data_IF_420842942448
#
_entry.id   IF_420842942448
#
_cell.length_a   1.000
_cell.length_b   1.000
_cell.length_c   1.000
_cell.angle_alpha   90.00
_cell.angle_beta   90.00
_cell.angle_gamma   90.00
#
_symmetry.space_group_name_H-M   'P 1'
#
loop_
_entity.id
_entity.type
_entity.pdbx_description
1 polymer ?
#
# COMPACT_ATOMS: atom_id res chain seq x y z
N UNK A 1 -19.71 89.00 54.19
CA UNK A 1 -20.97 88.40 53.95
C UNK A 1 -20.87 88.19 52.56
N UNK A 2 -20.64 88.30 51.16
CA UNK A 2 -20.59 88.10 50.12
C UNK A 2 -20.40 86.90 49.97
N UNK A 3 -19.09 86.31 50.33
CA UNK A 3 -18.35 84.48 50.44
C UNK A 3 -19.04 84.00 51.17
N UNK A 4 -19.59 84.16 52.70
CA UNK A 4 -20.57 83.19 53.37
C UNK A 4 -21.65 82.78 52.66
N UNK A 5 -22.40 83.69 52.24
CA UNK A 5 -23.90 83.76 51.37
C UNK A 5 -23.65 82.80 50.39
N UNK A 6 -22.46 82.90 49.22
CA UNK A 6 -22.11 81.80 48.12
C UNK A 6 -21.55 80.56 49.33
N UNK A 7 -20.43 80.26 50.09
CA UNK A 7 -20.25 79.28 50.64
C UNK A 7 -21.50 78.29 51.12
N UNK A 8 -22.41 79.22 51.70
CA UNK A 8 -24.03 78.69 52.35
C UNK A 8 -24.78 77.99 51.02
N UNK A 9 -24.68 78.92 50.22
CA UNK A 9 -25.48 78.17 48.56
C UNK A 9 -24.40 77.24 47.93
N UNK A 10 -23.37 77.33 47.79
CA UNK A 10 -22.89 75.73 47.33
C UNK A 10 -22.92 74.92 48.25
N UNK A 11 -22.63 74.48 49.88
CA UNK A 11 -23.23 73.73 50.72
C UNK A 11 -24.76 73.03 50.60
N UNK A 12 -25.60 74.09 50.04
CA UNK A 12 -27.39 73.56 49.76
C UNK A 12 -27.15 72.89 48.69
N UNK A 13 -26.42 73.18 47.26
CA UNK A 13 -26.24 72.56 46.03
C UNK A 13 -25.59 70.93 46.89
N UNK A 14 -24.41 70.91 47.31
CA UNK A 14 -23.59 69.83 47.50
C UNK A 14 -25.08 69.11 48.13
N UNK A 15 -25.47 69.29 48.97
CA UNK A 15 -26.52 68.96 49.43
C UNK A 15 -27.77 68.26 48.60
N UNK A 16 -27.82 68.94 47.98
CA UNK A 16 -28.85 68.57 46.76
C UNK A 16 -28.57 67.65 45.46
N UNK A 17 -27.00 67.84 45.59
CA UNK A 17 -26.58 66.91 44.44
C UNK A 17 -26.10 65.63 45.24
N UNK A 18 -25.66 65.64 46.22
CA UNK A 18 -25.67 63.90 47.23
C UNK A 18 -27.13 63.49 47.20
N UNK A 19 -27.94 64.34 47.16
CA UNK A 19 -29.52 63.79 47.16
C UNK A 19 -29.81 62.82 45.94
N UNK A 20 -29.14 63.48 44.83
CA UNK A 20 -29.50 63.04 43.50
C UNK A 20 -29.09 62.09 43.18
N UNK A 21 -27.69 61.99 43.76
CA UNK A 21 -26.34 60.92 43.35
C UNK A 21 -27.25 59.72 44.19
N UNK A 22 -27.82 60.08 45.22
CA UNK A 22 -28.67 58.89 45.99
C UNK A 22 -29.23 57.91 44.93
N UNK A 23 -30.31 58.97 44.55
CA UNK A 23 -31.61 58.94 43.68
C UNK A 23 -31.11 57.98 42.44
N UNK A 24 -30.20 58.30 41.92
CA UNK A 24 -29.75 58.12 40.34
C UNK A 24 -28.88 56.34 41.29
N UNK A 25 -28.62 55.90 42.21
CA UNK A 25 -27.60 54.49 42.61
C UNK A 25 -28.77 53.67 42.76
N UNK A 26 -29.82 54.07 43.19
CA UNK A 26 -31.04 53.64 43.86
C UNK A 26 -31.77 53.11 42.42
N UNK A 27 -31.62 54.15 41.23
CA UNK A 27 -32.40 53.79 39.79
C UNK A 27 -31.40 52.46 39.04
N UNK A 28 -30.04 53.09 39.03
CA UNK A 28 -29.45 52.08 38.84
C UNK A 28 -29.16 50.49 39.38
N UNK A 29 -29.38 50.86 40.37
CA UNK A 29 -29.62 49.24 41.52
C UNK A 29 -30.97 48.71 41.04
N UNK A 30 -31.97 49.56 40.82
CA UNK A 30 -33.25 48.84 40.05
C UNK A 30 -33.75 48.81 39.01
N UNK A 31 -32.31 49.24 37.92
CA UNK A 31 -32.54 48.91 36.41
C UNK A 31 -32.79 47.38 36.45
N UNK A 32 -33.65 47.09 35.25
CA UNK A 32 -33.85 45.70 34.89
C UNK A 32 -32.31 45.40 34.21
N UNK A 33 -31.74 43.88 34.53
CA UNK A 33 -31.08 43.40 34.05
C UNK A 33 -31.33 43.09 32.32
N UNK A 34 -30.63 43.64 31.50
CA UNK A 34 -30.68 43.93 30.21
C UNK A 34 -29.06 43.58 29.92
N UNK A 35 -29.18 42.92 28.29
CA UNK A 35 -28.01 42.11 27.57
C UNK A 35 -26.52 43.10 28.02
N UNK A 36 -26.20 44.29 28.53
CA UNK A 36 -25.17 45.26 28.50
C UNK A 36 -25.24 45.41 29.97
N UNK A 37 -26.25 44.75 30.99
CA UNK A 37 -25.94 45.00 31.88
C UNK A 37 -25.67 43.44 32.71
N UNK A 38 -26.32 42.50 32.05
CA UNK A 38 -25.74 41.48 32.31
C UNK A 38 -23.98 40.66 33.01
N UNK A 39 -23.91 41.18 31.74
CA UNK A 39 -22.45 41.15 31.33
C UNK A 39 -21.87 41.42 29.92
N UNK A 40 -20.40 41.86 29.72
CA UNK A 40 -19.83 41.69 28.56
C UNK A 40 -18.95 41.07 28.01
N UNK A 41 -19.13 40.96 26.70
CA UNK A 41 -17.65 39.92 25.74
C UNK A 41 -16.61 40.36 26.25
N UNK A 42 -16.21 39.04 27.29
CA UNK A 42 -14.56 39.10 27.57
C UNK A 42 -13.77 38.69 26.28
N UNK A 43 -14.16 37.83 25.39
CA UNK A 43 -13.41 37.27 24.64
C UNK A 43 -14.57 36.61 23.11
N UNK A 44 -14.54 37.24 22.12
CA UNK A 44 -15.24 36.74 21.14
C UNK A 44 -14.14 36.23 19.58
N UNK A 45 -14.15 34.73 19.52
CA UNK A 45 -13.46 34.37 18.42
C UNK A 45 -14.07 33.52 17.75
N UNK A 46 -13.98 33.17 16.08
CA UNK A 46 -15.05 32.16 16.21
C UNK A 46 -14.10 31.91 14.56
N UNK A 47 -13.61 30.44 14.43
CA UNK A 47 -13.33 29.86 13.45
C UNK A 47 -13.80 29.33 12.26
N UNK A 48 -14.28 29.62 10.81
CA UNK A 48 -14.97 29.07 10.47
C UNK A 48 -13.94 28.26 9.55
N UNK A 49 -13.84 26.77 9.35
CA UNK A 49 -13.23 26.33 8.01
C UNK A 49 -13.74 26.55 6.65
N UNK A 50 -13.08 27.83 5.93
CA UNK A 50 -13.46 27.95 5.00
C UNK A 50 -12.52 26.68 3.99
N UNK A 51 -13.74 25.80 3.22
CA UNK A 51 -13.68 24.92 2.20
C UNK A 51 -12.76 25.81 0.78
N UNK A 52 -11.20 25.67 1.25
CA UNK A 52 -10.60 26.40 0.30
C UNK A 52 -11.09 26.18 -1.82
N UNK A 53 -11.28 27.29 -2.72
CA UNK A 53 -11.64 26.66 -3.56
C UNK A 53 -10.34 26.28 -4.68
N UNK A 54 -9.53 26.25 -4.03
CA UNK A 54 -8.09 26.32 -4.82
C UNK A 54 -8.00 24.36 -4.56
N UNK A 55 -8.29 24.27 -6.21
CA UNK A 55 -7.32 22.58 -6.47
C UNK A 55 -5.80 22.59 -6.23
N UNK A 56 -6.03 21.70 -5.37
CA UNK A 56 -4.23 21.08 -4.68
C UNK A 56 -4.06 20.96 -6.41
N UNK A 57 -3.93 21.93 -7.37
CA UNK A 57 -2.57 21.17 -8.09
C UNK A 57 -1.73 20.34 -7.19
N UNK A 58 -1.27 19.33 -7.85
CA UNK A 58 -0.46 18.45 -7.05
C UNK A 58 1.30 19.33 -7.08
N UNK A 59 1.77 19.44 -6.26
CA UNK A 59 3.09 19.76 -6.36
C UNK A 59 3.61 18.51 -6.98
N UNK A 60 4.82 19.15 -7.75
CA UNK A 60 5.43 18.07 -7.87
C UNK A 60 6.35 17.73 -6.76
N UNK A 61 5.93 16.50 -6.52
CA UNK A 61 6.40 15.72 -4.90
C UNK A 61 7.82 15.83 -5.01
N UNK A 62 8.55 16.92 -4.17
CA UNK A 62 9.75 16.73 -4.03
C UNK A 62 10.19 15.61 -3.11
N UNK A 63 11.45 14.53 -3.33
CA UNK A 63 11.46 13.31 -2.98
C UNK A 63 11.73 13.37 -1.63
N UNK A 64 11.87 14.71 -0.55
CA UNK A 64 11.85 14.56 0.40
C UNK A 64 9.88 14.29 0.83
N UNK A 65 8.85 14.79 0.04
CA UNK A 65 7.69 14.46 0.64
C UNK A 65 6.95 13.60 0.08
N UNK A 66 7.84 12.50 -0.66
CA UNK A 66 7.49 11.44 -1.50
C UNK A 66 7.80 10.34 -0.46
N UNK A 67 9.20 10.10 0.38
CA UNK A 67 9.23 9.93 1.65
C UNK A 67 9.04 10.18 2.90
N UNK A 68 8.21 11.22 3.27
CA UNK A 68 7.50 11.71 4.30
C UNK A 68 6.04 10.72 3.90
N UNK A 69 5.23 10.77 2.38
CA UNK A 69 4.12 9.51 2.31
C UNK A 69 4.45 8.16 2.66
N UNK A 70 5.65 8.02 2.40
CA UNK A 70 5.73 6.76 2.07
C UNK A 70 5.96 6.23 3.85
N UNK A 71 6.40 7.09 5.02
CA UNK A 71 6.88 6.80 6.26
C UNK A 71 5.45 6.71 6.72
N UNK A 72 4.74 7.62 6.25
CA UNK A 72 3.21 7.95 7.21
C UNK A 72 2.30 6.73 6.46
N UNK A 73 2.54 5.87 5.19
CA UNK A 73 1.75 5.07 4.95
C UNK A 73 2.26 3.60 5.23
N UNK A 74 3.45 3.65 5.63
CA UNK A 74 4.15 2.39 6.64
C UNK A 74 3.40 2.27 7.95
N UNK A 75 2.94 3.49 8.69
CA UNK A 75 2.68 3.76 9.95
C UNK A 75 1.17 3.38 9.65
N UNK A 76 0.75 3.66 8.88
CA UNK A 76 -0.98 3.64 8.97
C UNK A 76 -1.07 2.54 8.31
N UNK A 77 -0.17 1.33 7.47
CA UNK A 77 -0.66 0.35 7.71
C UNK A 77 -0.07 -0.69 8.61
N UNK A 78 1.24 -0.18 9.93
CA UNK A 78 1.05 -0.67 10.67
C UNK A 78 -0.01 -0.76 12.12
N UNK A 79 -0.52 0.51 11.65
CA UNK A 79 -1.53 0.62 12.85
C UNK A 79 -3.35 0.12 12.34
N UNK A 80 -3.52 0.65 11.42
CA UNK A 80 -4.96 -0.01 10.63
C UNK A 80 -4.51 -1.44 10.20
N UNK A 81 -3.73 -2.34 9.81
CA UNK A 81 -3.52 -3.56 9.25
C UNK A 81 -4.52 -4.72 9.27
N UNK A 82 -5.33 -4.66 11.00
CA UNK A 82 -6.21 -5.83 11.09
C UNK A 82 -7.24 -5.35 10.46
N UNK A 83 -7.51 -3.78 10.89
CA UNK A 83 -8.97 -3.40 10.40
C UNK A 83 -8.83 -3.26 9.23
N UNK A 84 -8.18 -3.12 8.59
CA UNK A 84 -8.17 -2.69 6.58
C UNK A 84 -8.33 -4.43 6.41
N UNK A 85 -7.61 -5.48 6.88
CA UNK A 85 -8.36 -7.04 7.10
C UNK A 85 -9.69 -7.40 7.24
N UNK A 86 -10.27 -6.82 8.00
CA UNK A 86 -11.48 -7.14 8.91
C UNK A 86 -12.43 -6.34 7.70
N UNK A 87 -11.95 -4.94 7.27
CA UNK A 87 -12.75 -4.25 5.78
C UNK A 87 -12.58 -5.27 4.65
N UNK A 88 -11.50 -5.87 4.35
CA UNK A 88 -11.57 -6.68 3.03
C UNK A 88 -12.34 -7.98 3.16
N UNK A 89 -13.01 -8.13 4.44
CA UNK A 89 -13.38 -10.01 4.01
C UNK A 89 -15.49 -9.46 4.32
N UNK A 90 -15.51 -7.62 4.37
CA UNK A 90 -16.79 -7.86 4.59
C UNK A 90 -17.27 -7.56 2.74
N UNK A 91 -18.29 -8.43 2.75
CA UNK A 91 -19.40 -8.66 1.53
C UNK A 91 -20.29 -7.44 1.49
N UNK A 92 -20.59 -6.86 2.30
CA UNK A 92 -22.04 -6.97 2.17
C UNK A 92 -22.14 -5.38 2.52
N UNK A 93 -22.77 -4.35 1.62
CA UNK A 93 -22.82 -2.80 1.76
C UNK A 93 -22.74 -2.40 2.88
N UNK A 94 -23.88 -2.72 3.56
CA UNK A 94 -24.52 -2.30 4.74
C UNK A 94 -23.67 -2.39 6.10
N UNK A 95 -22.62 -3.97 5.88
CA UNK A 95 -21.70 -4.12 6.82
C UNK A 95 -20.28 -2.92 6.43
N UNK A 96 -20.21 -3.08 5.19
CA UNK A 96 -18.43 -2.02 5.24
C UNK A 96 -19.29 -0.61 5.59
N UNK A 97 -20.66 -0.13 4.98
CA UNK A 97 -21.16 1.22 5.52
C UNK A 97 -20.85 1.63 7.34
N UNK A 98 -21.18 0.92 8.16
CA UNK A 98 -21.13 0.72 9.04
C UNK A 98 -19.92 0.58 9.83
N UNK A 99 -18.95 -0.32 9.28
CA UNK A 99 -17.28 -0.44 9.51
C UNK A 99 -16.38 0.92 8.99
N UNK A 100 -16.84 1.49 7.92
CA UNK A 100 -16.34 3.25 7.78
C UNK A 100 -16.80 3.93 8.51
N UNK A 101 -18.12 4.05 8.72
CA UNK A 101 -18.45 5.12 10.09
C UNK A 101 -18.27 4.81 11.18
N UNK A 102 -17.73 3.90 11.76
CA UNK A 102 -16.90 3.27 12.95
C UNK A 102 -15.35 3.55 12.96
N UNK A 103 -14.89 3.17 12.05
CA UNK A 103 -13.43 3.79 11.25
C UNK A 103 -13.46 4.98 10.19
N UNK A 104 -13.85 5.77 10.39
CA UNK A 104 -13.61 7.14 8.79
C UNK A 104 -12.30 7.12 8.49
N UNK A 105 -11.40 7.28 9.28
CA UNK A 105 -9.46 7.30 9.02
C UNK A 105 -9.60 6.16 7.75
N UNK A 106 -10.25 5.54 7.77
CA UNK A 106 -9.69 3.76 6.61
C UNK A 106 -10.62 5.13 5.52
N UNK A 107 -11.25 5.72 5.36
CA UNK A 107 -11.81 6.04 3.45
C UNK A 107 -10.36 6.68 3.36
N UNK A 108 -9.40 6.28 2.70
CA UNK A 108 -8.00 6.97 2.67
C UNK A 108 -7.26 6.21 1.29
N UNK A 109 -6.51 6.88 0.51
CA UNK A 109 -5.79 6.30 -0.39
C UNK A 109 -4.90 5.10 -0.21
N UNK A 110 -4.42 5.17 0.71
CA UNK A 110 -3.48 4.18 2.10
C UNK A 110 -4.20 2.84 2.12
N UNK A 111 -5.81 2.90 2.74
CA UNK A 111 -6.69 1.66 2.14
C UNK A 111 -6.60 0.97 1.14
N UNK A 112 -7.34 2.12 0.11
CA UNK A 112 -7.27 1.53 -1.45
C UNK A 112 -5.68 0.89 -1.86
N UNK A 113 -4.66 1.12 -1.53
CA UNK A 113 -3.68 0.73 -1.88
C UNK A 113 -3.20 -0.22 -0.86
N UNK A 114 -3.15 -0.25 0.47
CA UNK A 114 -3.45 -1.85 1.04
C UNK A 114 -4.03 -3.08 1.12
N UNK A 115 -5.48 -2.92 0.52
CA UNK A 115 -6.31 -4.10 0.14
C UNK A 115 -6.01 -4.37 -1.64
N UNK A 116 -5.53 -3.42 -2.11
CA UNK A 116 -4.97 -3.94 -3.62
C UNK A 116 -3.63 -4.84 -3.51
N UNK A 117 -2.90 -4.37 -2.29
CA UNK A 117 -1.26 -5.50 -2.36
C UNK A 117 -2.25 -6.95 -1.51
N UNK A 118 -2.82 -6.99 -0.32
CA UNK A 118 -3.70 -8.17 0.10
C UNK A 118 -4.51 -8.88 -0.80
N UNK A 119 -5.29 -8.22 -2.08
CA UNK A 119 -5.77 -8.46 -3.14
C UNK A 119 -4.90 -9.20 -3.89
N UNK A 120 -3.69 -8.92 -4.60
CA UNK A 120 -2.23 -9.10 -5.03
C UNK A 120 -1.84 -10.49 -4.46
N UNK A 121 -1.95 -10.69 -3.12
CA UNK A 121 -1.21 -11.64 -2.38
C UNK A 121 -2.27 -12.98 -2.57
N UNK A 122 -3.54 -12.81 -2.11
CA UNK A 122 -4.22 -13.43 -2.62
C UNK A 122 -4.23 -14.25 -4.15
N UNK A 123 -4.47 -13.49 -4.83
CA UNK A 123 -4.33 -13.88 -6.16
C UNK A 123 -2.89 -14.88 -6.45
N UNK A 124 -2.04 -14.14 -5.59
CA UNK A 124 -0.42 -15.41 -5.73
C UNK A 124 -0.91 -16.58 -5.15
N UNK A 125 -1.47 -16.44 -4.01
CA UNK A 125 -2.27 -17.91 -3.42
C UNK A 125 -3.44 -18.54 -3.98
N UNK A 126 -3.74 -18.34 -4.81
CA UNK A 126 -4.76 -18.60 -5.36
C UNK A 126 -6.07 -18.65 -4.80
N UNK A 127 -6.12 -18.16 -4.17
CA UNK A 127 -7.53 -18.12 -3.12
C UNK A 127 -8.72 -16.64 -3.97
N UNK A 128 -8.95 -17.63 -5.14
CA UNK A 128 -9.75 -16.37 -6.21
C UNK A 128 -11.31 -15.53 -5.15
N UNK A 129 -11.70 -16.58 -4.28
CA UNK A 129 -13.33 -16.22 -3.37
C UNK A 129 -12.94 -15.06 -3.14
N UNK A 130 -11.68 -15.55 -2.38
CA UNK A 130 -11.17 -14.08 -0.90
C UNK A 130 -10.86 -13.21 -2.09
N UNK A 131 -10.03 -12.90 -2.89
CA UNK A 131 -9.46 -12.13 -3.30
C UNK A 131 -10.79 -11.44 -4.34
N UNK A 132 -11.66 -11.96 -4.87
CA UNK A 132 -12.74 -11.31 -5.52
C UNK A 132 -13.90 -10.43 -4.36
N UNK A 133 -13.89 -10.69 -2.97
CA UNK A 133 -14.30 -10.13 -2.21
C UNK A 133 -13.20 -8.72 -1.23
N UNK A 134 -12.11 -9.06 -1.19
CA UNK A 134 -11.17 -7.54 -1.34
C UNK A 134 -10.97 -6.65 -2.00
N UNK A 135 -10.95 -7.38 -3.59
CA UNK A 135 -11.13 -6.43 -5.05
C UNK A 135 -12.60 -5.73 -4.70
N UNK A 136 -13.30 -6.34 -4.05
CA UNK A 136 -14.91 -5.13 -4.57
C UNK A 136 -14.86 -4.06 -3.50
N UNK A 137 -14.26 -4.54 -1.81
CA UNK A 137 -14.18 -3.78 -1.05
C UNK A 137 -13.26 -2.40 -1.85
N UNK A 138 -11.65 -2.96 -2.22
CA UNK A 138 -10.70 -2.04 -2.84
C UNK A 138 -11.65 -0.94 -3.68
N UNK A 139 -12.53 -1.43 -4.50
CA UNK A 139 -13.18 -0.65 -5.46
C UNK A 139 -14.16 0.36 -4.45
N UNK A 140 -14.80 -0.31 -3.98
CA UNK A 140 -15.79 1.33 -3.16
C UNK A 140 -14.98 1.62 -2.29
N UNK A 141 -13.93 1.74 -1.76
CA UNK A 141 -12.78 2.98 -1.31
C UNK A 141 -12.79 4.05 -2.61
N UNK A 142 -12.07 2.83 -3.39
CA UNK A 142 -11.76 4.13 -4.45
C UNK A 142 -12.93 5.30 -5.25
N UNK A 143 -14.15 4.66 -5.15
CA UNK A 143 -15.41 4.78 -5.76
C UNK A 143 -15.33 6.12 -4.62
N UNK A 144 -15.22 6.19 -3.42
CA UNK A 144 -15.88 6.65 -2.14
C UNK A 144 -14.90 8.43 -2.26
N UNK A 145 -13.48 7.69 -2.70
CA UNK A 145 -12.55 8.54 -2.66
C UNK A 145 -12.58 9.65 -4.34
N UNK A 146 -13.16 8.86 -5.07
CA UNK A 146 -13.38 9.74 -6.67
C UNK A 146 -14.76 10.17 -6.06
N UNK A 147 -15.66 10.12 -5.41
CA UNK A 147 -16.85 11.01 -5.08
C UNK A 147 -16.41 12.22 -4.28
N UNK A 148 -15.66 11.74 -3.42
CA UNK A 148 -15.19 12.69 -2.18
C UNK A 148 -14.03 14.18 -3.40
N UNK A 149 -13.76 13.75 -3.83
CA UNK A 149 -12.75 14.80 -4.31
C UNK A 149 -13.49 15.72 -5.80
N UNK A 150 -14.74 15.38 -6.17
CA UNK A 150 -15.81 15.58 -6.81
C UNK A 150 -16.75 16.74 -6.04
N UNK A 151 -16.79 16.41 -5.26
CA UNK A 151 -17.36 17.32 -3.69
C UNK A 151 -16.75 18.06 -3.59
N UNK A 152 -15.10 18.13 -3.79
CA UNK A 152 -14.07 18.99 -2.76
C UNK A 152 -14.29 18.93 -1.28
N UNK A 153 -14.72 17.35 -0.76
CA UNK A 153 -14.85 17.40 0.67
C UNK A 153 -13.66 15.90 1.29
N UNK A 154 -13.75 16.22 2.33
CA UNK A 154 -12.62 14.99 2.70
C UNK A 154 -13.83 13.51 2.51
N UNK A 155 -13.00 12.29 1.84
CA UNK A 155 -13.50 10.86 1.68
C UNK A 155 -13.73 10.82 3.37
N UNK A 156 -13.35 11.28 4.87
CA UNK A 156 -13.05 10.56 6.06
C UNK A 156 -14.17 11.43 6.49
N UNK A 157 -15.07 12.71 6.17
CA UNK A 157 -16.29 12.95 6.74
C UNK A 157 -17.56 11.68 6.82
N UNK A 158 -17.65 11.92 8.02
CA UNK A 158 -18.70 10.88 7.91
C UNK A 158 -20.44 10.86 6.84
N UNK A 159 -20.48 12.34 7.19
CA UNK A 159 -22.04 12.38 6.06
C UNK A 159 -21.50 12.40 4.56
N UNK A 160 -20.41 12.35 3.88
CA UNK A 160 -19.89 11.71 2.64
C UNK A 160 -20.07 10.35 3.21
N UNK A 161 -19.44 10.10 3.44
CA UNK A 161 -19.20 8.13 3.44
C UNK A 161 -21.19 8.09 3.91
N UNK A 162 -22.11 8.57 4.60
CA UNK A 162 -23.19 7.99 4.40
C UNK A 162 -24.13 8.74 2.95
N UNK A 163 -23.89 9.52 2.40
CA UNK A 163 -24.29 10.33 1.16
C UNK A 163 -23.46 9.17 0.31
N UNK A 164 -22.60 8.68 -0.22
CA UNK A 164 -21.95 8.08 -0.78
C UNK A 164 -22.80 6.66 -1.05
N UNK A 165 -23.13 5.73 0.24
CA UNK A 165 -23.52 4.63 0.38
C UNK A 165 -25.32 5.02 0.15
N UNK A 166 -25.81 6.12 0.71
CA UNK A 166 -27.06 6.02 0.08
C UNK A 166 -27.23 6.20 -1.37
N UNK A 167 -26.55 6.99 -1.91
CA UNK A 167 -26.44 7.07 -3.63
C UNK A 167 -25.84 5.45 -3.95
N UNK A 168 -25.79 4.86 -3.69
CA UNK A 168 -24.78 3.81 -4.24
C UNK A 168 -25.95 2.60 -4.21
N UNK A 169 -26.95 2.49 -3.05
CA UNK A 169 -28.23 1.96 -2.79
C UNK A 169 -29.17 2.48 -4.18
N UNK A 170 -29.21 3.65 -3.91
CA UNK A 170 -30.20 3.89 -5.06
C UNK A 170 -29.69 4.30 -6.33
N UNK A 171 -29.16 4.10 -6.56
CA UNK A 171 -27.81 3.88 -8.17
C UNK A 171 -28.83 3.15 -9.21
N UNK A 172 -29.13 3.87 -10.62
CA UNK A 172 -29.91 3.39 -11.34
C UNK A 172 -28.85 1.76 -11.37
N UNK A 173 -29.62 0.81 -11.98
CA UNK A 173 -29.04 -0.89 -12.28
C UNK A 173 -27.71 -0.61 -13.63
N UNK A 174 -27.73 0.35 -14.37
CA UNK A 174 -26.80 0.63 -15.12
C UNK A 174 -25.78 0.96 -14.56
N UNK A 175 -25.57 2.08 -13.84
CA UNK A 175 -24.47 2.52 -12.70
C UNK A 175 -24.22 0.86 -12.27
N UNK A 176 -24.57 0.21 -11.42
CA UNK A 176 -24.04 -0.71 -10.58
C UNK A 176 -23.44 -2.65 -12.03
N UNK A 177 -24.36 -2.16 -13.50
CA UNK A 177 -23.30 -2.91 -14.27
C UNK A 177 -22.18 -2.62 -14.68
N UNK A 178 -21.41 -1.16 -14.53
CA UNK A 178 -20.31 -0.41 -14.37
C UNK A 178 -19.66 -1.02 -13.93
N UNK A 179 -20.11 -0.46 -12.24
CA UNK A 179 -19.32 -0.72 -11.12
C UNK A 179 -18.98 -2.99 -11.16
N UNK A 180 -19.72 -3.40 -11.94
CA UNK A 180 -19.44 -4.65 -11.56
C UNK A 180 -18.36 -5.12 -12.51
N UNK A 181 -18.42 -4.73 -13.44
CA UNK A 181 -17.53 -4.79 -14.91
C UNK A 181 -16.10 -3.84 -14.59
N UNK A 182 -15.80 -2.77 -13.83
CA UNK A 182 -14.86 -2.65 -13.33
C UNK A 182 -14.32 -2.96 -11.80
N UNK A 183 -15.03 -3.61 -11.08
CA UNK A 183 -14.51 -4.70 -10.26
C UNK A 183 -13.98 -6.14 -11.30
N UNK A 184 -14.39 -7.14 -12.17
CA UNK A 184 -14.43 -7.85 -12.76
C UNK A 184 -12.94 -7.61 -13.48
N UNK A 185 -13.01 -6.56 -14.10
CA UNK A 185 -11.56 -6.11 -14.54
C UNK A 185 -10.44 -5.87 -13.88
N UNK A 186 -10.71 -5.31 -12.52
CA UNK A 186 -9.76 -5.27 -11.39
C UNK A 186 -9.66 -6.82 -10.98
N UNK A 187 -9.99 -7.59 -11.14
CA UNK A 187 -9.75 -8.80 -10.72
C UNK A 187 -9.12 -9.25 -11.78
N UNK A 188 -9.18 -9.36 -12.89
CA UNK A 188 -8.57 -10.01 -13.83
C UNK A 188 -7.17 -9.39 -14.27
N UNK A 189 -6.71 -8.17 -13.98
CA UNK A 189 -5.52 -7.42 -13.79
C UNK A 189 -4.78 -8.26 -12.57
N UNK A 190 -5.61 -8.54 -11.44
CA UNK A 190 -5.28 -9.35 -9.89
C UNK A 190 -4.47 -10.30 -10.57
N UNK A 191 -5.14 -11.74 -11.07
CA UNK A 191 -4.79 -12.53 -11.49
C UNK A 191 -4.06 -12.60 -12.66
N UNK A 192 -3.87 -11.73 -13.27
CA UNK A 192 -2.79 -11.60 -14.60
C UNK A 192 -1.24 -11.63 -13.71
N UNK A 193 -1.48 -10.09 -13.13
CA UNK A 193 -0.47 -10.21 -12.12
C UNK A 193 0.28 -11.23 -11.01
N UNK A 194 -0.58 -11.59 -10.60
CA UNK A 194 -0.60 -12.95 -9.50
C UNK A 194 -0.15 -14.14 -10.50
N UNK A 195 -0.25 -14.40 -11.74
CA UNK A 195 0.74 -15.41 -12.46
C UNK A 195 2.13 -15.06 -12.46
N UNK A 196 1.73 -13.54 -13.18
CA UNK A 196 3.48 -13.50 -13.54
C UNK A 196 4.38 -13.29 -12.38
N UNK A 197 3.67 -12.44 -11.87
CA UNK A 197 4.48 -12.82 -10.02
C UNK A 197 4.99 -13.83 -9.58
N UNK A 198 4.44 -15.16 -10.15
CA UNK A 198 5.02 -16.77 -8.90
C UNK A 198 5.70 -17.01 -10.38
N UNK A 199 5.17 -17.13 -11.93
CA UNK A 199 6.50 -17.22 -13.21
C UNK A 199 7.47 -16.76 -12.91
N UNK A 200 7.52 -15.82 -12.29
CA UNK A 200 8.62 -14.54 -12.15
C UNK A 200 9.58 -15.55 -10.89
N UNK A 201 9.10 -15.70 -10.06
CA UNK A 201 9.43 -16.51 -8.75
C UNK A 201 10.01 -17.97 -8.81
N UNK A 202 9.64 -18.56 -9.77
CA UNK A 202 9.78 -19.94 -10.63
C UNK A 202 11.09 -20.02 -11.34
N UNK A 203 11.53 -18.80 -11.96
CA UNK A 203 12.13 -18.58 -12.89
C UNK A 203 13.09 -18.51 -11.95
N UNK A 204 12.97 -17.50 -10.90
CA UNK A 204 14.59 -17.21 -10.32
C UNK A 204 15.27 -18.24 -9.44
N UNK A 205 14.25 -19.20 -8.79
CA UNK A 205 14.61 -20.28 -8.46
C UNK A 205 14.93 -21.39 -9.27
N UNK A 206 14.90 -21.36 -10.71
CA UNK A 206 15.19 -22.19 -11.39
C UNK A 206 16.57 -21.68 -11.94
N UNK A 207 16.66 -20.23 -11.82
CA UNK A 207 17.95 -19.73 -12.17
C UNK A 207 19.13 -19.85 -11.23
N UNK A 208 18.79 -19.76 -9.82
CA UNK A 208 19.77 -20.01 -8.89
C UNK A 208 20.20 -21.77 -9.14
N UNK A 209 19.04 -22.57 -9.03
CA UNK A 209 19.35 -23.82 -9.02
C UNK A 209 20.32 -24.07 -10.27
N UNK A 210 20.11 -23.49 -11.81
CA UNK A 210 20.95 -23.48 -12.61
C UNK A 210 22.51 -23.05 -12.37
N UNK A 211 21.94 -22.13 -11.52
CA UNK A 211 23.68 -21.47 -11.23
C UNK A 211 24.60 -22.26 -9.99
N UNK A 212 23.82 -22.77 -9.34
CA UNK A 212 24.17 -24.27 -8.33
C UNK A 212 24.71 -25.23 -9.16
N UNK A 213 24.35 -25.59 -10.42
CA UNK A 213 24.47 -26.91 -10.92
C UNK A 213 25.86 -25.85 -12.13
N UNK A 214 25.82 -24.54 -12.47
CA UNK A 214 27.11 -24.49 -12.92
C UNK A 214 28.23 -24.32 -12.03
N UNK A 215 28.24 -24.10 -10.76
CA UNK A 215 29.26 -23.86 -9.54
C UNK A 215 29.78 -25.33 -9.27
N UNK A 216 29.06 -25.97 -9.36
CA UNK A 216 29.45 -27.16 -8.99
C UNK A 216 30.29 -27.92 -10.57
N UNK A 217 30.27 -27.44 -11.49
CA UNK A 217 30.99 -28.13 -12.19
C UNK A 217 32.26 -27.77 -12.98
N UNK A 218 33.44 -29.03 -13.16
CA UNK A 218 34.75 -28.18 -12.80
C UNK A 218 34.91 -27.00 -13.99
N UNK A 219 34.24 -27.46 -15.14
CA UNK A 219 34.39 -25.84 -15.75
C UNK A 219 33.61 -25.00 -16.49
N UNK A 220 32.79 -24.76 -15.35
CA UNK A 220 31.29 -23.51 -15.45
C UNK A 220 30.32 -23.74 -16.35
N UNK A 221 30.20 -24.96 -17.07
CA UNK A 221 29.27 -25.26 -17.90
C UNK A 221 28.21 -26.10 -17.53
N UNK A 222 26.90 -25.59 -17.75
CA UNK A 222 25.89 -26.36 -17.33
C UNK A 222 25.59 -27.76 -17.70
N UNK A 223 25.34 -29.16 -17.19
CA UNK A 223 25.45 -30.39 -17.28
C UNK A 223 24.44 -30.46 -17.96
N UNK A 224 23.39 -29.92 -18.16
CA UNK A 224 22.20 -30.14 -18.48
C UNK A 224 21.98 -29.40 -20.11
N UNK A 225 22.96 -28.23 -19.92
CA UNK A 225 22.81 -27.39 -21.47
C UNK A 225 23.01 -28.23 -22.29
N UNK A 226 24.58 -29.32 -21.83
CA UNK A 226 25.64 -29.55 -22.65
C UNK A 226 25.01 -30.77 -22.76
N UNK A 227 24.41 -31.25 -22.30
CA UNK A 227 23.85 -32.71 -22.89
C UNK A 227 22.37 -32.42 -23.58
N UNK A 228 21.54 -31.40 -23.91
CA UNK A 228 20.65 -31.08 -24.54
C UNK A 228 21.28 -30.59 -25.92
N UNK A 229 22.55 -30.35 -25.78
CA UNK A 229 23.32 -29.78 -26.72
C UNK A 229 23.91 -30.71 -27.69
N UNK A 230 24.07 -32.06 -27.30
CA UNK A 230 24.71 -33.00 -27.96
C UNK A 230 24.15 -33.51 -28.94
N UNK A 231 25.08 -33.70 -29.96
CA UNK A 231 24.16 -34.27 -31.26
C UNK A 231 23.43 -35.90 -30.81
N UNK A 232 22.41 -36.46 -31.00
CA UNK A 232 21.73 -37.35 -30.60
C UNK A 232 22.19 -38.73 -30.62
N UNK A 233 23.88 -39.08 -31.71
CA UNK A 233 24.56 -40.25 -31.31
C UNK A 233 25.27 -40.54 -29.75
N UNK A 234 25.60 -39.08 -29.61
CA UNK A 234 26.41 -38.98 -28.52
C UNK A 234 25.52 -38.57 -27.18
N UNK A 235 24.67 -38.08 -27.61
CA UNK A 235 23.25 -38.20 -26.60
C UNK A 235 22.81 -39.72 -25.84
N UNK A 236 22.59 -40.61 -26.81
CA UNK A 236 22.11 -41.83 -26.40
C UNK A 236 23.48 -42.62 -25.97
N UNK A 237 24.79 -42.60 -26.55
CA UNK A 237 26.15 -43.18 -26.05
C UNK A 237 26.28 -42.98 -24.35
N UNK A 238 25.87 -41.36 -23.57
CA UNK A 238 26.00 -41.42 -22.50
C UNK A 238 24.85 -41.54 -21.78
N UNK A 239 23.47 -41.52 -22.10
CA UNK A 239 21.89 -41.98 -21.63
C UNK A 239 22.54 -43.64 -21.75
N UNK A 240 22.82 -44.27 -22.75
CA UNK A 240 23.38 -45.82 -22.17
C UNK A 240 24.40 -46.37 -21.06
N UNK A 241 25.25 -45.15 -21.03
CA UNK A 241 26.51 -45.18 -20.03
C UNK A 241 27.49 -46.14 -20.93
N UNK A 242 27.54 -46.32 -22.04
CA UNK A 242 28.23 -47.33 -22.75
C UNK A 242 29.29 -46.61 -23.36
N UNK A 243 30.87 -46.59 -23.12
CA UNK A 243 31.83 -46.22 -23.19
C UNK A 243 32.69 -46.84 -24.77
N UNK A 244 32.09 -47.97 -24.80
CA UNK A 244 31.98 -48.88 -26.40
C UNK A 244 31.30 -47.73 -27.17
N UNK A 245 30.41 -47.73 -26.96
CA UNK A 245 29.22 -46.78 -27.82
C UNK A 245 29.67 -45.54 -28.35
N UNK A 246 30.59 -44.56 -26.97
CA UNK A 246 30.95 -43.46 -27.27
C UNK A 246 32.29 -42.84 -28.28
N UNK A 247 32.99 -44.51 -28.11
CA UNK A 247 34.10 -44.84 -28.95
C UNK A 247 33.70 -45.11 -30.47
N UNK A 248 32.28 -45.66 -30.55
CA UNK A 248 31.84 -45.86 -31.93
C UNK A 248 31.45 -44.53 -32.52
N UNK A 249 30.82 -43.44 -31.71
CA UNK A 249 30.45 -42.32 -32.00
C UNK A 249 31.51 -41.63 -32.83
N UNK A 250 32.93 -41.61 -31.90
CA UNK A 250 34.15 -41.17 -32.19
C UNK A 250 34.97 -41.40 -33.66
N UNK A 251 34.52 -42.90 -34.03
CA UNK A 251 35.05 -43.55 -35.29
C UNK A 251 34.12 -42.62 -36.40
N UNK A 252 32.81 -42.47 -36.17
CA UNK A 252 31.88 -41.85 -37.64
C UNK A 252 32.10 -40.40 -37.73
N UNK A 253 32.14 -39.88 -36.35
CA UNK A 253 31.56 -38.32 -36.47
C UNK A 253 33.29 -37.84 -36.84
N UNK A 254 33.12 -36.86 -37.50
CA UNK A 254 34.21 -36.00 -37.58
C UNK A 254 35.26 -35.37 -36.79
N UNK A 255 36.28 -35.17 -36.32
CA UNK A 255 37.17 -35.49 -35.13
C UNK A 255 36.92 -34.46 -34.27
N UNK A 256 37.31 -32.97 -35.20
CA UNK A 256 37.14 -31.57 -34.84
C UNK A 256 35.91 -31.65 -34.24
N UNK A 257 34.78 -31.98 -34.52
CA UNK A 257 33.33 -32.01 -33.80
C UNK A 257 33.29 -32.69 -32.95
N UNK A 258 33.35 -33.77 -32.40
CA UNK A 258 33.67 -34.41 -31.47
C UNK A 258 34.73 -34.03 -30.14
N UNK A 259 35.65 -33.66 -30.64
CA UNK A 259 37.01 -33.37 -30.14
C UNK A 259 35.69 -31.77 -29.09
N UNK A 260 35.19 -30.82 -29.49
CA UNK A 260 34.34 -29.88 -29.63
C UNK A 260 33.41 -30.43 -28.62
N UNK A 261 32.41 -31.18 -28.77
CA UNK A 261 32.00 -31.69 -27.95
C UNK A 261 31.80 -32.41 -26.34
N UNK A 262 32.83 -33.12 -26.67
CA UNK A 262 34.02 -34.18 -25.54
C UNK A 262 34.50 -33.06 -24.69
N UNK A 263 35.41 -31.68 -25.03
CA UNK A 263 35.24 -31.17 -24.14
C UNK A 263 34.50 -30.14 -23.51
N UNK A 264 33.31 -29.79 -24.48
CA UNK A 264 31.97 -29.41 -23.39
C UNK A 264 31.75 -30.37 -22.10
N UNK A 265 31.73 -31.71 -22.77
CA UNK A 265 31.61 -32.69 -21.72
C UNK A 265 32.35 -32.75 -20.50
N UNK A 266 33.71 -32.93 -20.54
CA UNK A 266 34.48 -32.53 -19.33
C UNK A 266 34.06 -31.69 -18.39
N UNK A 267 34.10 -30.33 -18.94
CA UNK A 267 34.25 -29.08 -18.22
C UNK A 267 32.37 -28.86 -17.63
N UNK A 268 31.85 -29.55 -18.18
CA UNK A 268 29.89 -29.40 -17.29
C UNK A 268 30.55 -30.85 -16.37
N UNK A 269 31.50 -31.71 -16.17
CA UNK A 269 31.68 -32.83 -15.57
C UNK A 269 30.84 -34.24 -15.98
N UNK A 270 30.26 -34.07 -17.05
CA UNK A 270 29.50 -34.99 -17.62
C UNK A 270 30.64 -36.55 -17.73
N UNK A 271 31.29 -36.02 -18.28
CA UNK A 271 32.62 -36.82 -18.24
C UNK A 271 33.80 -36.90 -17.47
N UNK A 272 34.20 -37.66 -17.29
CA UNK A 272 35.84 -37.80 -16.48
C UNK A 272 36.99 -38.46 -17.21
N UNK A 273 37.66 -37.99 -17.44
CA UNK A 273 38.57 -38.67 -18.27
C UNK A 273 39.56 -39.04 -17.34
N UNK A 274 39.62 -40.52 -16.92
CA UNK A 274 40.13 -41.56 -15.76
C UNK A 274 39.49 -41.18 -14.44
N UNK A 275 39.22 -42.48 -13.77
CA UNK A 275 38.53 -43.01 -12.94
C UNK A 275 39.71 -42.78 -11.58
N UNK A 276 40.83 -42.59 -12.04
CA UNK A 276 41.97 -42.51 -10.47
C UNK A 276 41.87 -40.65 -10.15
N UNK A 277 41.71 -39.48 -11.26
CA UNK A 277 41.73 -38.54 -10.75
C UNK A 277 40.41 -38.09 -9.64
N UNK A 278 39.37 -38.63 -9.76
CA UNK A 278 38.20 -38.97 -9.09
C UNK A 278 38.48 -38.59 -7.54
N UNK A 279 39.36 -39.97 -7.34
CA UNK A 279 39.38 -39.61 -5.96
C UNK A 279 40.58 -38.47 -5.33
N UNK A 280 40.85 -37.70 -6.01
CA UNK A 280 41.85 -36.57 -5.79
C UNK A 280 40.93 -35.77 -5.40
N UNK A 281 39.97 -35.47 -6.32
CA UNK A 281 39.15 -34.32 -5.68
C UNK A 281 38.01 -34.78 -4.77
N UNK A 282 37.33 -35.60 -4.89
CA UNK A 282 36.29 -35.75 -3.30
C UNK A 282 36.74 -35.44 -2.60
N UNK A 283 38.60 -36.21 -2.02
CA UNK A 283 39.44 -35.57 -0.72
C UNK A 283 39.33 -34.24 -0.49
N UNK A 284 39.14 -32.95 -1.57
CA UNK A 284 39.60 -31.74 -1.07
C UNK A 284 37.95 -31.21 -0.59
N UNK A 285 37.08 -31.49 -1.51
CA UNK A 285 35.48 -31.07 -0.91
C UNK A 285 35.34 -31.28 0.28
N UNK A 286 35.28 -32.60 0.86
CA UNK A 286 35.22 -32.99 2.31
C UNK A 286 36.43 -32.36 3.71
N UNK A 287 37.71 -32.00 3.40
CA UNK A 287 37.98 -31.17 4.09
C UNK A 287 38.05 -29.30 4.10
N UNK A 288 37.20 -28.79 2.76
CA UNK A 288 36.52 -27.38 2.81
C UNK A 288 35.65 -27.09 3.53
N UNK A 289 34.67 -28.55 4.31
CA UNK A 289 33.49 -28.51 4.83
C UNK A 289 33.85 -28.10 6.24
N UNK A 290 35.08 -28.65 6.71
CA UNK A 290 35.32 -29.21 8.09
C UNK A 290 35.82 -27.80 8.93
N UNK A 291 35.99 -26.80 8.34
CA UNK A 291 36.58 -25.46 8.94
C UNK A 291 36.03 -24.30 9.06
#
# INVERSE_FOLDING_TARGET
MKLELEMNDLKRQEVEFLKKEKELEDKERLEPWNVDTIGHEAISSSRINKISEKKSEAPRLSEEEENRRMELQCAFFKNNGDLLKEFGRLNNLESSEKFLLEHPHLASDFSASFLTIEALNLAVQLKDEEMGIVAEQCIIIQYLLELSSTLHALATNTNVIRNFFKKFRCADPSYMVMFREEVEAFKDRLRKRGKDKRDAAVAEQEADEKAKRIAASPGGLDPQEVFDGLPQEMKEAFASKEVERLQAVAEKMDHEVFLYHLHRCIDSGLWIPDAKAAESNANKSEVTMAE
#
